data_IF_815161235876
#
_entry.id   IF_815161235876
#
_cell.length_a   1.000
_cell.length_b   1.000
_cell.length_c   1.000
_cell.angle_alpha   90.00
_cell.angle_beta   90.00
_cell.angle_gamma   90.00
#
_symmetry.space_group_name_H-M   'P 1'
#
loop_
_entity.id
_entity.type
_entity.pdbx_description
1 polymer ?
#
# COMPACT_ATOMS: atom_id res chain seq x y z
N UNK A 1 34.05 -6.83 -20.83
CA UNK A 1 33.24 -7.38 -21.88
C UNK A 1 32.09 -6.87 -22.65
N UNK A 2 32.29 -6.30 -24.27
CA UNK A 2 31.38 -5.46 -24.44
C UNK A 2 30.31 -5.73 -24.08
N UNK A 3 28.97 -5.01 -23.61
CA UNK A 3 27.19 -5.57 -23.70
C UNK A 3 27.08 -6.38 -24.79
N UNK A 4 26.32 -7.56 -24.40
CA UNK A 4 25.23 -7.97 -25.46
C UNK A 4 24.20 -7.27 -25.43
N UNK A 5 23.67 -6.98 -26.43
CA UNK A 5 22.23 -5.71 -26.43
C UNK A 5 21.42 -7.10 -27.34
N UNK A 6 21.60 -8.01 -27.77
CA UNK A 6 20.72 -8.92 -28.05
C UNK A 6 19.99 -10.12 -27.04
N UNK A 7 21.21 -10.57 -25.64
CA UNK A 7 20.36 -10.94 -25.02
C UNK A 7 19.36 -10.06 -24.14
N UNK A 8 19.89 -8.97 -24.09
CA UNK A 8 19.02 -7.45 -23.27
C UNK A 8 17.33 -7.28 -24.07
N UNK A 9 17.45 -7.74 -25.49
CA UNK A 9 16.33 -7.72 -26.27
C UNK A 9 15.75 -9.28 -26.07
N UNK A 10 16.09 -10.08 -25.85
CA UNK A 10 15.52 -11.65 -25.39
C UNK A 10 14.78 -11.63 -23.65
N UNK A 11 15.45 -10.37 -23.36
CA UNK A 11 14.69 -10.84 -21.77
C UNK A 11 13.77 -9.42 -21.65
N UNK A 12 12.57 -9.07 -22.31
CA UNK A 12 11.61 -8.29 -22.31
C UNK A 12 10.92 -8.94 -20.90
N UNK A 13 11.67 -8.03 -19.73
CA UNK A 13 11.26 -7.93 -18.20
C UNK A 13 10.35 -7.48 -17.85
N UNK A 14 9.71 -7.13 -18.82
CA UNK A 14 8.46 -5.67 -18.70
C UNK A 14 7.35 -6.23 -18.95
N UNK A 15 7.07 -7.96 -19.18
CA UNK A 15 5.79 -8.82 -19.56
C UNK A 15 5.84 -9.57 -17.87
N UNK A 16 7.20 -9.29 -17.13
CA UNK A 16 6.85 -9.90 -15.66
C UNK A 16 6.95 -8.63 -14.37
N UNK A 17 7.96 -7.38 -14.37
CA UNK A 17 8.39 -6.70 -13.59
C UNK A 17 7.90 -5.61 -13.79
N UNK A 18 6.79 -4.92 -13.14
CA UNK A 18 7.00 -2.88 -13.63
C UNK A 18 8.09 -2.31 -13.17
N UNK A 19 8.41 -1.83 -14.42
CA UNK A 19 9.45 -0.20 -13.58
C UNK A 19 9.54 -0.21 -12.10
N UNK A 20 10.73 -0.44 -11.52
CA UNK A 20 10.80 -0.14 -10.16
C UNK A 20 10.23 1.42 -9.75
N UNK A 21 9.42 1.40 -8.92
CA UNK A 21 8.73 2.81 -8.56
C UNK A 21 8.62 2.74 -7.01
N UNK A 22 9.32 3.15 -5.97
CA UNK A 22 9.57 3.28 -4.59
C UNK A 22 8.06 3.37 -3.77
N UNK A 23 7.64 4.68 -4.90
CA UNK A 23 6.12 4.65 -4.45
C UNK A 23 4.84 3.77 -4.44
N UNK A 24 5.12 2.47 -5.62
CA UNK A 24 4.21 1.24 -5.67
C UNK A 24 5.06 -0.15 -4.97
N UNK A 25 6.36 -0.28 -4.98
CA UNK A 25 6.90 -1.46 -5.00
C UNK A 25 7.54 -1.42 -3.60
N UNK A 26 7.94 -2.32 -3.14
CA UNK A 26 8.76 -2.58 -2.11
C UNK A 26 10.03 -3.28 -2.84
N UNK A 27 10.91 -3.08 -2.10
CA UNK A 27 12.51 -2.93 -2.97
C UNK A 27 12.91 -4.43 -3.06
N UNK A 28 12.25 -5.35 -1.61
CA UNK A 28 12.73 -6.84 -1.90
C UNK A 28 12.33 -7.45 -2.76
N UNK A 29 10.60 -7.52 -2.38
CA UNK A 29 10.11 -8.04 -3.29
C UNK A 29 10.30 -8.30 -4.93
N UNK A 30 10.73 -6.37 -5.09
CA UNK A 30 11.02 -5.74 -6.38
C UNK A 30 11.69 -6.91 -7.17
N UNK A 31 13.37 -6.96 -6.48
CA UNK A 31 14.59 -7.23 -6.10
C UNK A 31 14.36 -9.14 -7.12
N UNK A 32 13.51 -9.60 -5.64
CA UNK A 32 13.40 -10.80 -5.89
C UNK A 32 12.71 -11.40 -7.39
N UNK A 33 11.88 -10.63 -7.95
CA UNK A 33 11.08 -10.85 -8.73
C UNK A 33 11.98 -10.47 -9.75
N UNK A 34 12.90 -9.51 -10.13
CA UNK A 34 13.39 -8.93 -11.33
C UNK A 34 14.60 -10.11 -11.06
N UNK A 35 15.06 -10.56 -10.09
CA UNK A 35 16.13 -11.67 -10.20
C UNK A 35 15.83 -12.94 -10.88
N UNK A 36 15.06 -13.46 -10.49
CA UNK A 36 14.03 -14.74 -10.87
C UNK A 36 14.17 -14.58 -12.04
N UNK A 37 13.90 -13.77 -13.38
CA UNK A 37 13.63 -13.60 -14.54
C UNK A 37 15.33 -13.45 -14.93
N UNK A 38 16.10 -12.41 -14.86
CA UNK A 38 17.47 -12.62 -15.47
C UNK A 38 17.87 -13.67 -15.20
N UNK A 39 17.39 -14.43 -14.27
CA UNK A 39 18.81 -15.54 -14.03
C UNK A 39 18.70 -16.47 -15.31
N UNK A 40 17.93 -16.89 -15.89
CA UNK A 40 17.72 -17.26 -16.93
C UNK A 40 19.11 -17.24 -18.32
N UNK A 41 19.14 -15.46 -18.13
CA UNK A 41 19.77 -14.89 -19.26
C UNK A 41 21.48 -14.77 -19.41
N UNK A 42 22.03 -15.54 -18.26
CA UNK A 42 23.77 -15.51 -18.07
C UNK A 42 24.15 -14.27 -18.24
N UNK A 43 23.45 -13.35 -17.72
CA UNK A 43 23.99 -11.91 -18.07
C UNK A 43 25.38 -11.54 -16.74
N UNK A 44 26.65 -11.04 -17.86
CA UNK A 44 27.45 -10.61 -17.53
C UNK A 44 26.77 -9.40 -16.45
N UNK A 45 27.87 -8.78 -15.17
CA UNK A 45 27.93 -7.33 -14.67
C UNK A 45 27.15 -6.21 -15.36
N UNK A 46 28.04 -5.43 -16.54
CA UNK A 46 27.39 -4.89 -16.99
C UNK A 46 26.19 -5.07 -17.79
N UNK A 47 26.02 -5.85 -18.49
CA UNK A 47 25.13 -6.29 -18.99
C UNK A 47 23.27 -6.11 -17.95
N UNK A 48 24.01 -6.83 -16.75
CA UNK A 48 22.84 -6.60 -15.38
C UNK A 48 22.70 -5.02 -15.08
N UNK A 49 23.84 -4.21 -15.15
CA UNK A 49 23.55 -3.06 -14.55
C UNK A 49 22.49 -2.16 -15.95
N UNK A 50 23.06 -2.77 -17.27
CA UNK A 50 22.15 -1.95 -18.33
C UNK A 50 20.36 -2.13 -18.13
N UNK A 51 20.39 -3.68 -18.06
CA UNK A 51 19.24 -3.91 -17.35
C UNK A 51 18.55 -3.50 -16.63
N UNK A 52 19.02 -3.38 -15.37
CA UNK A 52 18.60 -2.32 -13.85
C UNK A 52 18.30 -1.06 -14.30
N UNK A 53 19.16 -0.32 -15.13
CA UNK A 53 18.94 1.10 -15.60
C UNK A 53 17.57 1.03 -16.13
N UNK A 54 17.36 0.04 -17.47
CA UNK A 54 16.01 -0.08 -18.25
C UNK A 54 14.74 -0.38 -17.32
N UNK A 55 15.05 -0.25 -16.14
CA UNK A 55 13.79 -1.38 -14.82
C UNK A 55 13.78 -0.13 -13.68
N UNK A 56 14.08 0.70 -13.85
CA UNK A 56 13.59 1.69 -12.73
C UNK A 56 13.17 3.16 -13.17
N UNK A 57 12.42 3.73 -12.08
CA UNK A 57 11.64 5.27 -12.46
C UNK A 57 12.01 5.92 -11.27
N UNK A 58 12.32 7.28 -11.62
CA UNK A 58 12.49 8.40 -11.06
C UNK A 58 13.88 8.99 -10.86
N UNK A 59 14.26 10.23 -10.73
CA UNK A 59 15.48 10.52 -10.65
C UNK A 59 16.56 9.98 -9.20
N UNK A 60 15.49 9.41 -8.09
CA UNK A 60 16.39 8.47 -6.97
C UNK A 60 16.96 7.52 -7.58
N UNK A 61 16.31 6.82 -8.20
CA UNK A 61 16.36 5.70 -8.98
C UNK A 61 18.45 5.93 -10.02
N UNK A 62 17.60 6.75 -10.81
CA UNK A 62 18.45 7.25 -11.77
C UNK A 62 19.77 7.49 -10.83
N UNK A 63 20.02 8.34 -9.69
CA UNK A 63 21.12 9.49 -9.05
C UNK A 63 22.06 8.11 -8.45
N UNK A 64 20.61 7.00 -7.87
CA UNK A 64 21.87 5.94 -7.27
C UNK A 64 22.70 4.94 -8.15
N UNK A 65 21.85 4.56 -9.45
CA UNK A 65 22.36 3.84 -10.53
C UNK A 65 23.58 4.59 -10.84
N UNK A 66 24.19 5.93 -11.14
CA UNK A 66 25.04 6.83 -11.54
C UNK A 66 25.87 6.85 -10.26
N UNK A 67 25.50 6.48 -9.04
CA UNK A 67 26.51 7.19 -8.30
C UNK A 67 27.16 6.15 -7.25
N UNK A 68 26.08 4.72 -7.06
CA UNK A 68 26.56 3.99 -6.25
C UNK A 68 26.23 2.40 -7.43
N UNK A 69 25.04 2.23 -7.90
CA UNK A 69 25.01 0.78 -8.71
C UNK A 69 25.93 0.84 -9.87
N UNK A 70 26.50 1.99 -10.61
CA UNK A 70 27.53 1.27 -11.40
C UNK A 70 29.06 0.68 -11.12
N UNK A 71 29.16 1.23 -10.10
CA UNK A 71 30.61 1.00 -9.32
C UNK A 71 30.63 -0.88 -9.13
N UNK A 72 29.15 -1.20 -8.99
CA UNK A 72 29.04 -2.47 -8.46
C UNK A 72 30.21 -3.33 -9.43
N UNK A 73 30.87 -4.22 -8.85
CA UNK A 73 31.68 -5.18 -9.34
C UNK A 73 31.10 -6.89 -9.47
N UNK A 74 30.23 -6.93 -9.39
CA UNK A 74 29.10 -8.29 -9.46
C UNK A 74 27.81 -7.95 -8.82
N UNK A 75 27.34 -8.93 -9.22
CA UNK A 75 25.55 -9.25 -8.65
C UNK A 75 25.12 -8.43 -7.37
N UNK A 76 26.20 -9.64 -6.26
CA UNK A 76 26.03 -9.36 -5.32
C UNK A 76 26.12 -8.05 -4.15
N UNK A 77 26.95 -7.49 -5.03
CA UNK A 77 27.45 -6.09 -4.84
C UNK A 77 25.76 -5.21 -5.14
N UNK A 78 25.56 -5.33 -6.11
CA UNK A 78 25.04 -4.22 -6.97
C UNK A 78 23.11 -4.79 -6.19
N UNK A 79 22.85 -5.98 -6.18
CA UNK A 79 21.64 -6.20 -5.11
C UNK A 79 21.97 -5.86 -3.43
N UNK A 80 22.84 -6.05 -2.86
CA UNK A 80 23.12 -5.04 -1.60
C UNK A 80 23.04 -3.43 -1.74
N UNK A 81 23.82 -2.96 -2.65
CA UNK A 81 23.72 -1.07 -2.69
C UNK A 81 22.47 -1.21 -3.37
N UNK A 82 21.37 -1.60 -3.85
CA UNK A 82 20.42 -1.47 -4.07
C UNK A 82 19.20 -1.13 -2.68
N UNK A 83 19.46 -2.74 -2.33
CA UNK A 83 18.24 -3.06 -0.88
C UNK A 83 19.06 -2.09 -0.23
N UNK A 84 20.48 -1.85 0.16
CA UNK A 84 20.77 -0.50 0.93
C UNK A 84 20.43 0.70 0.95
N UNK A 85 20.27 1.30 -0.26
CA UNK A 85 19.34 2.72 -0.69
C UNK A 85 17.75 2.73 -0.78
N UNK A 86 16.92 1.29 -0.80
CA UNK A 86 15.57 1.16 -1.45
C UNK A 86 14.86 0.77 -0.64
N UNK A 87 15.10 -0.10 0.33
CA UNK A 87 15.36 -0.26 1.94
C UNK A 87 14.65 0.66 2.95
N UNK A 88 13.31 0.43 3.19
CA UNK A 88 13.26 1.05 4.65
C UNK A 88 14.28 0.77 5.90
N UNK A 89 14.58 1.96 6.14
CA UNK A 89 15.73 1.89 7.70
C UNK A 89 14.79 1.50 8.89
N UNK A 90 15.32 1.05 9.46
CA UNK A 90 14.56 0.33 10.72
C UNK A 90 13.87 1.10 11.86
N UNK A 91 14.45 2.73 11.30
CA UNK A 91 13.79 3.78 12.07
C UNK A 91 12.41 4.36 11.60
N UNK A 92 12.54 3.67 9.82
CA UNK A 92 10.88 4.06 9.17
C UNK A 92 10.29 2.96 9.53
N UNK A 93 10.58 1.77 9.28
CA UNK A 93 9.99 0.30 10.05
C UNK A 93 9.32 0.68 10.87
N UNK A 94 9.75 0.93 12.54
CA UNK A 94 9.51 1.26 13.17
C UNK A 94 7.88 2.35 13.29
N UNK A 95 8.58 3.51 12.37
CA UNK A 95 7.50 4.55 12.78
C UNK A 95 6.58 4.10 11.90
N UNK A 96 6.74 3.57 10.69
CA UNK A 96 5.33 2.91 9.56
C UNK A 96 4.86 2.06 10.39
N UNK A 97 4.88 0.82 11.53
CA UNK A 97 4.21 0.19 12.34
C UNK A 97 3.45 1.02 13.48
N UNK A 98 4.00 2.22 13.64
CA UNK A 98 3.12 2.64 14.79
C UNK A 98 2.13 3.81 14.25
N UNK A 99 2.57 4.01 13.02
CA UNK A 99 1.51 4.76 12.19
C UNK A 99 0.01 3.61 11.62
N UNK A 100 0.40 2.77 11.13
CA UNK A 100 -0.42 1.62 10.83
C UNK A 100 -1.14 1.36 12.05
N UNK A 101 -0.66 1.15 13.05
CA UNK A 101 -1.22 0.53 14.75
C UNK A 101 -2.36 1.70 14.62
N UNK A 102 -2.48 3.20 14.93
CA UNK A 102 -3.33 4.01 14.53
C UNK A 102 -4.03 4.43 13.80
N UNK A 103 -3.75 3.99 12.63
CA UNK A 103 -4.52 4.17 11.33
C UNK A 103 -5.94 3.60 11.22
N UNK A 104 -6.96 4.42 11.22
CA UNK A 104 -8.32 4.04 11.08
C UNK A 104 -8.60 5.23 9.70
N UNK A 105 -9.75 4.35 9.14
CA UNK A 105 -10.89 4.78 8.00
C UNK A 105 -11.88 5.35 9.01
N UNK A 106 -12.50 6.45 8.52
CA UNK A 106 -13.24 7.40 8.96
C UNK A 106 -14.41 6.93 8.03
N UNK A 107 -15.53 6.92 8.50
CA UNK A 107 -16.97 6.75 8.18
C UNK A 107 -17.49 7.19 6.18
N UNK A 108 -17.16 8.52 6.58
CA UNK A 108 -17.02 9.71 5.20
C UNK A 108 -15.70 9.40 4.76
N UNK A 109 -14.53 8.92 5.28
CA UNK A 109 -13.39 8.85 4.92
C UNK A 109 -13.14 8.49 3.06
N UNK A 110 -12.10 9.20 2.76
CA UNK A 110 -12.06 8.79 1.13
C UNK A 110 -11.33 7.42 1.18
N UNK A 111 -11.61 6.58 0.65
CA UNK A 111 -11.18 5.08 0.56
C UNK A 111 -10.03 4.62 -0.27
N UNK A 112 -10.12 5.55 -1.34
CA UNK A 112 -9.16 5.52 -2.17
C UNK A 112 -7.48 5.94 -1.79
N UNK A 113 -7.95 6.98 -1.13
CA UNK A 113 -6.79 8.08 -0.58
C UNK A 113 -6.15 6.82 0.62
N UNK A 114 -7.60 6.51 1.92
CA UNK A 114 -6.86 5.69 2.51
C UNK A 114 -5.95 4.05 2.11
N UNK A 115 -6.74 3.64 1.43
CA UNK A 115 -6.18 2.34 0.61
C UNK A 115 -4.55 2.77 0.46
N UNK A 116 -4.35 3.46 -0.25
CA UNK A 116 -3.30 4.25 -0.65
C UNK A 116 -1.72 4.07 0.63
N UNK A 117 -2.71 5.17 1.41
CA UNK A 117 -1.77 5.31 2.56
C UNK A 117 -1.06 4.26 3.06
N UNK A 118 -2.32 3.40 3.81
CA UNK A 118 -2.19 1.91 4.16
C UNK A 118 -1.28 1.22 3.30
N UNK A 119 -1.42 0.93 2.05
CA UNK A 119 -0.24 0.46 1.41
C UNK A 119 1.34 1.05 1.45
N UNK A 120 1.52 2.03 1.32
CA UNK A 120 2.49 2.84 1.42
C UNK A 120 3.46 2.50 2.93
N UNK A 121 2.54 2.70 3.75
CA UNK A 121 2.53 2.37 5.19
C UNK A 121 3.20 1.11 5.25
N UNK A 122 2.08 0.24 5.08
CA UNK A 122 2.34 -1.27 5.39
C UNK A 122 4.12 -2.08 4.48
N UNK A 123 4.13 -1.56 3.20
CA UNK A 123 5.34 -1.53 2.32
C UNK A 123 6.83 -1.28 3.53
N UNK A 124 6.77 0.06 4.19
CA UNK A 124 7.34 0.24 5.27
C UNK A 124 7.89 -0.29 6.27
N UNK A 125 6.60 -0.66 6.71
CA UNK A 125 6.30 -1.73 7.89
C UNK A 125 6.58 -2.90 8.02
N UNK A 126 6.88 -3.51 6.89
CA UNK A 126 6.85 -4.96 6.66
C UNK A 126 7.46 -5.45 5.54
N UNK A 127 9.15 -4.75 5.01
CA UNK A 127 9.41 -5.16 3.51
C UNK A 127 9.57 -6.78 3.35
N UNK A 128 9.47 -7.14 2.05
CA UNK A 128 9.39 -8.57 1.57
C UNK A 128 8.55 -9.55 1.98
N UNK A 129 7.52 -9.25 2.40
CA UNK A 129 6.44 -9.69 2.81
C UNK A 129 5.44 -10.09 1.69
N UNK A 130 4.97 -10.88 1.87
CA UNK A 130 3.94 -11.58 0.76
C UNK A 130 2.39 -10.54 0.93
N UNK A 131 1.52 -10.19 -0.49
CA UNK A 131 0.59 -9.51 -0.43
C UNK A 131 -0.32 -9.87 0.42
N UNK A 132 -0.93 -11.57 0.35
CA UNK A 132 -1.79 -11.76 1.27
C UNK A 132 -1.51 -11.64 3.06
N UNK A 133 0.00 -11.53 3.42
CA UNK A 133 0.48 -10.90 4.81
C UNK A 133 -0.41 -9.81 5.27
N UNK A 134 -0.77 -8.76 4.25
CA UNK A 134 -1.19 -7.58 4.83
C UNK A 134 -2.79 -7.72 5.15
N UNK A 135 -3.66 -8.97 4.70
CA UNK A 135 -5.03 -8.58 5.03
C UNK A 135 -5.75 -8.45 6.39
N UNK A 136 -5.11 -8.80 7.10
CA UNK A 136 -5.12 -8.78 8.63
C UNK A 136 -5.26 -7.41 9.27
N UNK A 137 -3.94 -6.99 8.98
CA UNK A 137 -3.76 -5.48 9.68
C UNK A 137 -4.69 -4.61 8.70
N UNK A 138 -4.50 -4.76 7.58
CA UNK A 138 -6.13 -3.86 6.68
C UNK A 138 -7.38 -4.04 7.43
N UNK A 139 -7.41 -4.94 7.53
CA UNK A 139 -8.95 -4.93 8.41
C UNK A 139 -8.88 -4.20 9.55
N UNK A 140 -7.88 -4.56 10.11
CA UNK A 140 -7.52 -3.72 11.28
C UNK A 140 -7.27 -2.22 11.72
N UNK A 141 -7.64 -1.79 10.50
CA UNK A 141 -7.52 -0.11 9.79
C UNK A 141 -9.33 0.30 9.88
N UNK A 142 -10.38 -0.73 9.37
CA UNK A 142 -11.71 -0.43 9.32
C UNK A 142 -12.49 -0.15 10.80
N UNK A 143 -13.62 1.21 10.56
CA UNK A 143 -14.29 1.29 11.62
C UNK A 143 -15.05 0.40 11.95
N UNK A 144 -16.10 0.13 12.98
CA UNK A 144 -16.27 -0.92 13.80
C UNK A 144 -17.47 -1.57 12.95
N UNK A 145 -18.58 -0.47 12.52
CA UNK A 145 -19.48 -0.79 11.68
C UNK A 145 -19.43 -1.46 10.13
N UNK A 146 -17.94 -1.37 9.40
CA UNK A 146 -17.77 -1.77 8.45
C UNK A 146 -16.77 -3.20 8.71
N UNK A 147 -16.43 -3.49 9.61
CA UNK A 147 -15.10 -4.35 10.01
C UNK A 147 -17.25 -5.61 10.49
N UNK A 148 -17.84 -4.94 11.17
CA UNK A 148 -18.83 -5.79 11.21
C UNK A 148 -20.09 -6.24 10.18
N UNK A 149 -20.31 -6.02 9.40
CA UNK A 149 -20.90 -6.16 7.93
C UNK A 149 -19.75 -6.92 7.16
N UNK A 150 -18.21 -6.63 7.41
CA UNK A 150 -16.99 -7.80 6.51
C UNK A 150 -17.38 -8.68 7.01
N UNK A 151 -17.56 -8.90 8.16
CA UNK A 151 -17.30 -10.06 8.99
C UNK A 151 -18.56 -11.49 9.13
N UNK A 152 -19.90 -10.50 8.94
CA UNK A 152 -20.89 -11.22 8.79
C UNK A 152 -20.92 -12.07 7.52
N UNK A 153 -20.41 -11.81 6.37
CA UNK A 153 -19.77 -12.45 5.11
C UNK A 153 -18.94 -13.18 5.06
N UNK A 154 -19.25 -14.60 4.27
CA UNK A 154 -17.89 -15.33 3.97
C UNK A 154 -17.01 -14.79 3.76
N UNK A 155 -15.65 -15.35 4.71
CA UNK A 155 -13.81 -15.02 4.66
C UNK A 155 -13.56 -14.65 3.04
N UNK A 156 -12.99 -13.71 2.92
CA UNK A 156 -12.32 -13.04 1.70
C UNK A 156 -10.79 -13.38 1.53
N UNK A 157 -9.87 -14.60 1.49
CA UNK A 157 -8.56 -15.00 1.68
C UNK A 157 -7.27 -13.78 0.31
N UNK A 158 -8.78 -13.40 -0.72
CA UNK A 158 -8.62 -13.11 -2.23
C UNK A 158 -8.26 -11.31 -1.97
N UNK A 159 -6.75 -10.79 -2.08
CA UNK A 159 -6.74 -9.13 -1.45
C UNK A 159 -7.91 -8.14 -2.42
N UNK A 160 -7.78 -8.67 -4.05
CA UNK A 160 -8.55 -7.80 -5.07
C UNK A 160 -10.51 -8.04 -4.77
N UNK A 161 -10.88 -9.10 -4.49
CA UNK A 161 -11.67 -9.59 -3.89
C UNK A 161 -12.37 -9.00 -2.39
N UNK A 162 -10.83 -8.46 -1.65
CA UNK A 162 -11.56 -7.85 -0.16
C UNK A 162 -11.58 -6.29 -0.69
N UNK A 163 -10.21 -5.96 -1.33
CA UNK A 163 -10.85 -4.50 -1.61
C UNK A 163 -12.07 -4.22 -2.28
N UNK A 164 -12.96 -5.10 -3.13
CA UNK A 164 -13.65 -4.77 -4.15
C UNK A 164 -14.91 -4.64 -2.77
N UNK A 165 -14.92 -5.73 -2.29
CA UNK A 165 -16.08 -5.47 -1.06
C UNK A 165 -15.96 -4.62 0.04
N UNK A 166 -14.61 -4.34 0.79
CA UNK A 166 -14.68 -3.16 1.15
C UNK A 166 -14.63 -1.84 0.79
N UNK A 167 -14.52 -1.52 -0.38
CA UNK A 167 -15.05 -0.32 -0.79
C UNK A 167 -16.40 0.04 -1.24
N UNK A 168 -17.08 -1.35 -1.81
CA UNK A 168 -18.89 -1.06 -1.62
C UNK A 168 -19.51 -1.14 -0.50
N UNK A 169 -18.66 -1.77 0.43
CA UNK A 169 -20.08 -1.67 1.88
C UNK A 169 -19.75 -0.39 2.59
N UNK A 170 -18.12 0.61 2.30
CA UNK A 170 -18.06 2.17 2.72
C UNK A 170 -18.67 2.63 1.98
N UNK A 171 -18.97 2.50 0.74
CA UNK A 171 -19.96 3.59 0.04
C UNK A 171 -21.46 3.58 0.37
N UNK A 172 -21.87 2.10 0.71
CA UNK A 172 -22.71 1.80 1.17
C UNK A 172 -23.57 2.69 2.42
N UNK A 173 -22.63 2.16 3.41
CA UNK A 173 -22.75 2.84 4.69
C UNK A 173 -22.46 4.15 5.12
N UNK A 174 -21.56 5.03 3.93
CA UNK A 174 -21.60 6.16 3.88
C UNK A 174 -22.89 7.56 3.31
N UNK A 175 -23.41 6.29 2.03
CA UNK A 175 -24.80 6.93 1.75
C UNK A 175 -25.78 6.81 2.94
N UNK A 176 -26.06 5.94 3.24
CA UNK A 176 -27.16 5.32 5.04
C UNK A 176 -26.76 6.66 5.59
N UNK A 177 -25.35 6.84 6.03
CA UNK A 177 -25.29 7.68 7.13
C UNK A 177 -25.47 9.24 6.08
N UNK A 178 -25.30 9.39 5.54
CA UNK A 178 -25.65 10.83 5.25
C UNK A 178 -27.16 10.86 4.95
N UNK A 179 -28.11 10.08 4.23
CA UNK A 179 -28.98 9.95 4.34
C UNK A 179 -30.04 10.26 6.14
N UNK A 180 -29.28 9.47 7.17
CA UNK A 180 -29.90 9.66 8.10
C UNK A 180 -29.62 11.32 8.69
N UNK A 181 -28.32 11.80 8.49
CA UNK A 181 -28.00 13.23 9.04
C UNK A 181 -28.98 14.08 8.14
N UNK A 182 -29.37 13.68 6.87
CA UNK A 182 -30.50 14.79 6.18
C UNK A 182 -31.64 14.83 7.16
N UNK A 183 -32.30 13.67 7.35
CA UNK A 183 -33.60 13.42 7.96
C UNK A 183 -33.92 13.89 9.35
N UNK A 184 -32.62 13.60 10.50
CA UNK A 184 -32.28 14.52 11.04
C UNK A 184 -32.08 15.91 11.27
N UNK A 185 -31.63 17.06 10.29
CA UNK A 185 -32.02 18.62 10.03
C UNK A 185 -33.21 18.39 9.41
N UNK A 186 -34.17 17.52 9.07
CA UNK A 186 -35.50 18.05 9.00
C UNK A 186 -36.71 17.50 9.95
N UNK A 187 -36.22 16.56 10.86
CA UNK A 187 -36.90 16.65 12.23
C UNK A 187 -37.51 18.09 12.47
N UNK A 188 -38.69 18.09 12.89
CA UNK A 188 -38.77 19.48 13.24
C UNK A 188 -38.92 19.38 15.18
N UNK A 189 -37.98 20.84 15.35
CA UNK A 189 -37.89 21.12 16.37
C UNK A 189 -38.96 21.35 17.66
N UNK A 190 -39.28 20.05 17.85
CA UNK A 190 -39.88 19.40 19.13
C UNK A 190 -39.93 20.61 20.25
N UNK A 191 -40.86 20.98 20.21
CA UNK A 191 -40.68 22.10 21.62
C UNK A 191 -40.28 21.74 22.90
N UNK A 192 -39.24 22.31 23.15
CA UNK A 192 -38.87 22.22 24.87
C UNK A 192 -39.97 23.24 25.33
N UNK A 193 -40.81 22.13 25.77
CA UNK A 193 -41.97 21.68 27.09
C UNK A 193 -40.94 22.45 27.91
N UNK A 194 -41.33 23.44 28.91
CA UNK A 194 -41.30 24.24 29.73
C UNK A 194 -41.71 23.56 31.02
N UNK A 195 -40.94 23.40 32.43
CA UNK A 195 -41.66 22.65 33.63
C UNK A 195 -42.44 23.32 33.87
N UNK A 196 -43.63 22.77 33.73
CA UNK A 196 -44.84 22.72 34.71
C UNK A 196 -44.68 22.51 35.90
N UNK A 197 -44.40 23.87 37.05
CA UNK A 197 -44.74 23.99 38.72
C UNK A 197 -46.06 23.59 38.79
N UNK A 198 -45.95 22.63 39.94
CA UNK A 198 -47.34 22.15 40.30
C UNK A 198 -47.58 23.44 41.21
N UNK A 199 -48.86 24.23 41.42
CA UNK A 199 -49.02 24.86 42.45
C UNK A 199 -50.20 23.94 43.40
N UNK A 200 -49.60 24.31 44.54
CA UNK A 200 -50.69 23.29 45.90
C UNK A 200 -50.56 24.80 46.76
N UNK A 201 -51.86 25.22 46.50
CA UNK A 201 -52.51 25.81 47.70
C UNK A 201 -53.54 25.11 48.77
N UNK A 202 -53.26 24.80 49.73
CA UNK A 202 -53.92 24.79 50.76
C UNK A 202 -52.84 25.10 52.45
#
# INVERSE_FOLDING_TARGET
MPVDLAKLKTLDVRLICDPFDLKKHDADTWWTLFKAKYTHGNLNIEELKVLVQRHGVGDLFTDWLKEKGNLCANEAALEASFLQEFRPTPQEQTQAVYTLGSYRLSPGGDFDQHLDHFLAEYRKASPGHETKARILPFIGTLYEDLNSRLTSEPPINDWARLITRVRFLHKQISKEKGLAKLTAMQAPKGKQGGPQTPNFQT
#
